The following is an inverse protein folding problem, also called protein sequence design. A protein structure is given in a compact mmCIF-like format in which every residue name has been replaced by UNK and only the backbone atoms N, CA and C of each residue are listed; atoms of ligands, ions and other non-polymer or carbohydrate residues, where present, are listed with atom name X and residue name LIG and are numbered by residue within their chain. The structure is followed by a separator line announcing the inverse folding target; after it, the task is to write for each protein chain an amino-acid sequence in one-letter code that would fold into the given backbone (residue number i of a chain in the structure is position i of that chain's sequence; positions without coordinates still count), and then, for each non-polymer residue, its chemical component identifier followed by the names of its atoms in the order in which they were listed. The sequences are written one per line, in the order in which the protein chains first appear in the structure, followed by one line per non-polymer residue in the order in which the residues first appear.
data_IF_219333171839
#
_entry.id   IF_219333171839
#
_cell.length_a   1.000
_cell.length_b   1.000
_cell.length_c   1.000
_cell.angle_alpha   90.00
_cell.angle_beta   90.00
_cell.angle_gamma   90.00
#
_symmetry.space_group_name_H-M   'P 1'
#
loop_
_entity.id
_entity.type
_entity.pdbx_description
1 polymer ?
#
# COMPACT_ATOMS: atom_id res chain seq x y z
N UNK A 1 30.38 3.75 -1.04
CA UNK A 1 29.97 3.57 0.22
C UNK A 1 30.44 4.26 1.78
N UNK A 2 29.78 4.63 2.60
CA UNK A 2 30.39 5.31 4.04
C UNK A 2 30.19 4.03 5.39
N UNK A 3 31.08 4.33 5.68
CA UNK A 3 30.76 3.83 7.09
C UNK A 3 30.94 4.13 8.19
N UNK A 4 30.64 3.16 9.06
CA UNK A 4 29.66 3.79 10.41
C UNK A 4 29.73 4.92 11.32
N UNK A 5 30.89 5.74 10.76
CA UNK A 5 31.03 7.19 11.32
C UNK A 5 31.06 7.85 10.09
N UNK A 6 30.48 7.66 8.74
CA UNK A 6 30.00 8.50 7.64
C UNK A 6 31.58 8.81 7.16
N UNK A 7 32.25 7.74 7.33
CA UNK A 7 33.65 8.33 6.00
C UNK A 7 33.93 7.53 5.21
N UNK A 8 33.88 7.84 3.96
CA UNK A 8 33.99 7.18 2.87
C UNK A 8 34.70 6.06 2.87
N UNK A 9 34.35 4.61 1.98
CA UNK A 9 34.76 3.71 2.05
C UNK A 9 34.95 3.49 0.25
N UNK A 10 36.02 3.58 0.07
CA UNK A 10 36.68 3.51 -1.79
C UNK A 10 37.38 2.21 -1.98
N UNK A 11 37.68 1.30 -0.65
CA UNK A 11 38.47 0.03 -0.88
C UNK A 11 37.62 -1.34 -1.34
N UNK A 12 36.23 -0.98 -2.01
CA UNK A 12 35.11 -2.07 -2.27
C UNK A 12 34.76 -1.39 -3.25
N UNK A 13 34.09 -2.60 -3.84
CA UNK A 13 32.81 -2.51 -4.95
C UNK A 13 31.53 -3.14 -4.65
N UNK A 14 30.04 -2.45 -5.10
CA UNK A 14 29.43 -3.44 -4.65
C UNK A 14 28.38 -3.11 -5.93
N UNK A 15 28.14 -4.89 -6.52
CA UNK A 15 27.27 -4.95 -7.70
C UNK A 15 26.74 -6.16 -7.09
N UNK A 16 24.96 -5.74 -7.93
CA UNK A 16 24.28 -6.76 -7.82
C UNK A 16 23.95 -7.56 -8.60
N UNK A 17 23.86 -8.72 -8.91
CA UNK A 17 23.87 -9.73 -10.05
C UNK A 17 23.41 -10.98 -9.57
N UNK A 18 22.29 -11.33 -10.36
CA UNK A 18 20.96 -12.10 -10.04
C UNK A 18 20.45 -12.30 -8.50
N UNK A 19 20.60 -10.46 -8.39
CA UNK A 19 19.57 -10.79 -7.35
C UNK A 19 20.71 -10.52 -5.83
N UNK A 20 21.77 -10.87 -6.17
CA UNK A 20 22.75 -11.17 -4.90
C UNK A 20 23.49 -10.05 -4.86
N UNK A 21 24.06 -9.73 -3.76
CA UNK A 21 24.88 -8.42 -3.45
C UNK A 21 26.55 -8.90 -3.34
N UNK A 22 26.93 -8.46 -4.52
CA UNK A 22 28.50 -8.91 -4.43
C UNK A 22 29.37 -7.88 -4.16
N UNK A 23 30.09 -8.36 -3.29
CA UNK A 23 30.88 -7.07 -2.62
C UNK A 23 32.78 -7.27 -3.39
N UNK A 24 32.74 -6.94 -4.15
CA UNK A 24 34.23 -6.98 -4.06
C UNK A 24 35.56 -6.45 -3.91
N UNK A 25 36.98 -6.65 -3.71
CA UNK A 25 37.64 -5.04 -3.23
C UNK A 25 38.53 -5.11 -4.49
N UNK A 26 39.19 -3.89 -4.27
CA UNK A 26 40.00 -3.09 -5.43
C UNK A 26 40.49 -4.25 -6.60
N UNK A 27 40.95 -5.14 -6.27
CA UNK A 27 41.82 -6.00 -7.33
C UNK A 27 40.26 -6.42 -8.09
N UNK A 28 38.99 -6.56 -7.66
CA UNK A 28 38.10 -7.66 -7.88
C UNK A 28 37.93 -8.85 -7.46
N UNK A 29 38.39 -9.25 -6.86
CA UNK A 29 38.38 -10.21 -5.45
C UNK A 29 37.03 -10.14 -4.81
N UNK A 30 36.03 -11.55 -4.62
CA UNK A 30 35.38 -11.42 -3.74
C UNK A 30 35.47 -10.94 -1.94
N UNK A 31 34.78 -9.94 -1.62
CA UNK A 31 35.48 -9.70 -0.50
C UNK A 31 35.07 -10.70 0.43
N UNK A 32 36.35 -10.93 1.69
CA UNK A 32 36.19 -11.87 2.42
C UNK A 32 36.26 -11.20 4.39
N UNK A 33 35.72 -11.45 4.94
CA UNK A 33 35.70 -10.94 5.90
C UNK A 33 36.84 -11.37 6.75
N UNK A 34 37.81 -10.62 7.56
CA UNK A 34 38.69 -11.65 8.43
C UNK A 34 39.05 -10.71 9.63
N UNK A 35 38.63 -11.10 11.39
CA UNK A 35 38.96 -10.63 12.28
C UNK A 35 40.51 -10.29 12.66
N UNK A 36 41.00 -10.46 12.15
CA UNK A 36 42.95 -10.49 12.30
C UNK A 36 43.10 -8.82 11.35
N UNK A 37 42.34 -8.44 10.65
CA UNK A 37 42.60 -7.22 9.94
C UNK A 37 41.08 -6.17 9.87
N UNK A 38 41.74 -5.22 10.96
CA UNK A 38 40.89 -3.67 11.03
C UNK A 38 40.24 -3.38 9.34
N UNK A 39 41.07 -3.36 8.37
CA UNK A 39 39.86 -2.70 7.08
C UNK A 39 39.12 -3.79 7.09
N UNK A 40 39.03 -4.81 7.13
CA UNK A 40 37.84 -5.67 6.53
C UNK A 40 36.74 -5.58 7.76
N UNK A 41 36.89 -5.56 9.06
CA UNK A 41 36.13 -4.76 9.82
C UNK A 41 35.07 -3.86 9.70
N UNK A 42 35.91 -3.45 8.81
CA UNK A 42 35.25 -1.32 8.91
C UNK A 42 34.04 -1.61 7.67
N UNK A 43 34.25 -2.09 6.57
CA UNK A 43 33.44 -2.67 5.67
C UNK A 43 32.39 -3.96 5.93
N UNK A 44 33.04 -4.52 7.03
CA UNK A 44 31.69 -5.62 7.35
C UNK A 44 30.67 -4.82 8.17
N UNK A 45 31.41 -3.98 9.32
CA UNK A 45 30.22 -2.77 10.20
C UNK A 45 29.57 -2.05 9.23
N UNK A 46 30.08 -1.33 8.12
CA UNK A 46 29.48 -0.58 7.72
C UNK A 46 28.37 -1.45 6.44
N UNK A 47 28.24 -2.40 5.94
CA UNK A 47 27.26 -3.34 5.25
C UNK A 47 26.42 -3.86 6.25
N UNK A 48 26.37 -4.48 7.36
CA UNK A 48 25.95 -4.57 8.45
C UNK A 48 24.93 -3.68 9.23
N UNK A 49 25.43 -2.55 9.67
CA UNK A 49 24.48 -1.36 9.72
C UNK A 49 23.75 -0.82 8.87
N UNK A 50 24.26 -0.71 7.49
CA UNK A 50 23.28 -0.56 6.60
C UNK A 50 21.86 -1.02 6.06
N UNK A 51 22.30 -2.78 5.88
CA UNK A 51 21.20 -3.77 6.15
C UNK A 51 20.62 -3.40 7.35
N UNK A 52 20.73 -3.72 8.55
CA UNK A 52 19.85 -3.23 10.16
C UNK A 52 19.17 -2.27 9.39
N UNK A 53 20.03 -0.71 9.07
CA UNK A 53 19.37 0.29 9.39
C UNK A 53 17.90 0.23 7.91
N UNK A 54 17.82 -0.09 6.44
CA UNK A 54 16.89 -0.56 5.48
C UNK A 54 15.77 -1.49 6.58
N UNK A 55 16.40 -2.77 6.94
CA UNK A 55 15.41 -3.65 7.92
C UNK A 55 14.23 -3.12 9.36
N UNK A 56 15.27 -2.15 10.05
CA UNK A 56 14.43 -1.58 10.74
C UNK A 56 13.60 -0.50 10.59
N UNK A 57 13.91 0.27 9.86
CA UNK A 57 13.37 1.89 9.38
C UNK A 57 12.72 1.61 7.49
N UNK A 58 13.17 1.17 7.00
CA UNK A 58 12.69 0.88 5.81
C UNK A 58 11.38 -0.07 5.26
N UNK A 59 11.76 -1.47 5.76
CA UNK A 59 10.84 -1.88 5.47
C UNK A 59 10.02 -2.14 6.42
N UNK A 60 8.79 -2.60 6.04
CA UNK A 60 7.65 -2.56 6.87
C UNK A 60 6.55 -3.82 6.09
N UNK A 61 5.85 -4.85 6.01
CA UNK A 61 5.26 -6.05 5.90
C UNK A 61 4.04 -6.32 6.29
N UNK A 62 2.53 -6.89 5.84
CA UNK A 62 1.65 -7.23 6.68
C UNK A 62 1.35 -8.58 5.41
N UNK A 63 1.29 -9.84 6.03
CA UNK A 63 0.32 -10.60 5.28
C UNK A 63 -0.45 -11.54 6.43
N UNK A 64 -2.00 -11.80 5.70
CA UNK A 64 -2.83 -12.29 6.57
C UNK A 64 -2.01 -14.21 7.15
N UNK A 65 -1.31 -14.56 6.52
CA UNK A 65 -0.64 -16.09 7.00
C UNK A 65 0.51 -15.80 8.15
N UNK A 66 0.38 -16.27 8.83
CA UNK A 66 1.57 -16.25 10.12
C UNK A 66 2.80 -16.96 9.39
N UNK A 67 2.44 -18.09 8.41
CA UNK A 67 3.59 -18.61 8.08
C UNK A 67 4.41 -17.88 7.14
N UNK A 68 4.03 -17.39 6.13
CA UNK A 68 4.37 -16.81 5.68
C UNK A 68 5.41 -15.32 6.02
N UNK A 69 4.50 -14.33 6.97
CA UNK A 69 5.33 -13.96 8.39
C UNK A 69 6.74 -14.05 8.96
N UNK A 70 6.43 -15.48 8.97
CA UNK A 70 7.83 -15.88 10.15
C UNK A 70 8.26 -16.30 9.01
N UNK A 71 8.15 -16.49 7.97
CA UNK A 71 9.73 -17.07 6.90
C UNK A 71 9.99 -16.46 6.26
N UNK A 72 9.05 -14.70 6.04
CA UNK A 72 9.52 -13.67 5.47
C UNK A 72 10.79 -12.91 7.31
N UNK A 73 10.40 -12.59 8.31
CA UNK A 73 11.58 -12.84 9.22
C UNK A 73 12.77 -13.55 9.12
N UNK A 74 12.43 -14.57 8.98
CA UNK A 74 14.21 -15.94 9.31
C UNK A 74 14.50 -15.37 7.56
N UNK A 75 13.88 -15.03 6.71
CA UNK A 75 14.88 -14.70 5.64
C UNK A 75 15.85 -13.18 5.34
N UNK A 76 14.76 -12.30 6.33
CA UNK A 76 15.31 -10.83 6.77
C UNK A 76 16.42 -10.81 8.00
N UNK A 77 16.53 -11.63 8.56
CA UNK A 77 17.51 -12.20 9.42
C UNK A 77 19.16 -12.91 8.92
N UNK A 78 18.59 -13.72 8.87
CA UNK A 78 19.46 -15.03 7.97
C UNK A 78 20.41 -13.43 6.71
N UNK A 79 19.61 -13.17 6.12
CA UNK A 79 20.48 -11.68 5.05
C UNK A 79 20.83 -10.90 6.10
N UNK A 80 20.73 -10.53 7.13
CA UNK A 80 21.60 -9.86 7.88
C UNK A 80 22.85 -10.33 8.71
N UNK A 81 22.49 -11.95 9.13
CA UNK A 81 23.80 -12.76 9.75
C UNK A 81 24.37 -13.00 9.06
N UNK A 82 24.54 -12.81 7.32
CA UNK A 82 25.83 -12.91 6.43
C UNK A 82 26.62 -11.96 6.66
N UNK A 83 26.06 -10.52 7.66
CA UNK A 83 27.10 -9.41 7.68
C UNK A 83 27.45 -9.55 9.01
N UNK A 84 27.04 -10.04 10.04
CA UNK A 84 27.08 -10.37 11.17
C UNK A 84 28.75 -10.14 11.35
N UNK A 85 28.87 -9.31 12.56
CA UNK A 85 30.56 -9.52 12.92
C UNK A 85 30.55 -9.37 14.76
N UNK A 86 31.97 -9.76 15.09
CA UNK A 86 32.64 -9.60 16.28
C UNK A 86 32.59 -8.33 16.90
N UNK A 87 32.33 -7.89 18.25
CA UNK A 87 32.68 -6.03 18.80
C UNK A 87 33.85 -6.52 19.07
N UNK A 88 34.57 -5.62 19.43
CA UNK A 88 35.38 -5.02 20.23
C UNK A 88 35.42 -5.82 21.45
N UNK A 89 34.63 -6.26 22.34
CA UNK A 89 34.00 -6.88 23.28
C UNK A 89 34.32 -8.93 22.81
N UNK A 90 34.45 -9.36 22.21
CA UNK A 90 34.32 -10.71 21.36
C UNK A 90 33.06 -11.29 21.36
N UNK A 91 31.86 -9.59 21.66
CA UNK A 91 30.20 -10.70 21.80
C UNK A 91 30.30 -10.39 20.33
N UNK A 92 28.98 -11.71 19.66
CA UNK A 92 28.45 -11.06 18.19
C UNK A 92 27.52 -10.33 18.16
N UNK A 93 27.35 -9.28 17.32
CA UNK A 93 26.35 -8.18 17.28
C UNK A 93 24.49 -9.27 17.58
N UNK A 94 24.24 -8.23 18.73
CA UNK A 94 22.61 -8.67 18.25
C UNK A 94 21.77 -8.29 16.95
N UNK A 95 20.73 -9.24 16.76
CA UNK A 95 20.07 -9.20 15.87
C UNK A 95 19.05 -8.26 16.03
N UNK A 96 18.08 -7.26 15.28
CA UNK A 96 17.79 -6.44 15.81
C UNK A 96 16.07 -7.27 15.63
N UNK A 97 15.15 -6.45 16.53
CA UNK A 97 13.53 -7.33 16.62
C UNK A 97 12.96 -7.09 15.38
N UNK A 98 12.53 -7.10 14.53
CA UNK A 98 11.91 -7.10 13.19
C UNK A 98 10.50 -7.53 13.25
N UNK A 99 10.14 -8.16 14.35
CA UNK A 99 8.71 -8.63 14.35
C UNK A 99 7.59 -7.64 14.80
N UNK A 100 8.02 -6.32 14.97
CA UNK A 100 7.45 -5.07 14.79
C UNK A 100 7.23 -4.51 13.25
N UNK A 101 8.08 -4.67 12.24
CA UNK A 101 8.01 -4.10 10.81
C UNK A 101 7.28 -5.44 10.10
N UNK A 102 7.14 -6.51 10.58
CA UNK A 102 5.83 -7.88 9.44
C UNK A 102 5.22 -7.86 10.55
N UNK A 103 4.00 -8.17 10.05
CA UNK A 103 2.76 -7.90 10.87
C UNK A 103 2.18 -9.32 10.37
N UNK A 104 1.26 -9.89 11.08
CA UNK A 104 0.36 -10.69 10.64
C UNK A 104 -1.09 -10.29 10.78
N UNK A 105 -1.89 -10.03 9.66
CA UNK A 105 -3.52 -9.41 9.59
C UNK A 105 -3.94 -9.25 8.09
N UNK A 106 -5.13 -8.65 8.14
CA UNK A 106 -5.82 -8.71 6.77
C UNK A 106 -5.34 -7.57 6.57
N UNK A 107 -4.37 -7.11 5.59
CA UNK A 107 -4.31 -5.97 4.90
C UNK A 107 -5.78 -4.93 4.48
N UNK A 108 -6.50 -5.17 3.77
CA UNK A 108 -7.42 -4.99 3.29
C UNK A 108 -8.45 -4.57 4.56
N UNK A 109 -8.46 -5.12 5.63
CA UNK A 109 -9.80 -4.50 6.59
C UNK A 109 -9.45 -4.17 8.03
N UNK A 110 -10.15 -2.44 8.18
CA UNK A 110 -9.63 -2.14 8.60
C UNK A 110 -11.01 -1.64 9.61
N UNK A 111 -10.84 -1.35 11.11
CA UNK A 111 -11.81 -0.80 11.88
C UNK A 111 -12.37 0.88 11.78
N UNK A 112 -11.05 1.08 11.24
CA UNK A 112 -10.14 2.87 11.60
C UNK A 112 -10.24 3.59 10.32
N UNK A 113 -10.62 4.62 9.57
CA UNK A 113 -10.51 4.47 8.52
C UNK A 113 -8.88 5.83 8.86
N UNK A 114 -8.16 5.92 7.71
CA UNK A 114 -6.18 5.94 8.04
C UNK A 114 -6.78 7.82 8.22
N UNK A 115 -8.01 8.61 7.43
CA UNK A 115 -7.98 9.61 7.53
C UNK A 115 -8.95 10.63 8.75
N UNK A 116 -8.77 9.35 10.08
CA UNK A 116 -9.91 9.19 10.95
C UNK A 116 -9.37 10.01 12.16
N UNK A 117 -10.04 11.34 12.33
CA UNK A 117 -9.27 12.53 13.53
C UNK A 117 -9.30 11.79 14.75
N UNK A 118 -7.87 11.81 15.52
CA UNK A 118 -7.87 11.19 16.86
C UNK A 118 -7.11 12.49 17.76
N UNK A 119 -8.08 12.83 18.84
CA UNK A 119 -8.19 13.38 19.96
C UNK A 119 -6.98 12.58 20.99
N UNK A 120 -5.64 13.11 20.76
CA UNK A 120 -4.41 12.12 21.16
C UNK A 120 -4.62 13.66 22.41
N UNK A 121 -4.46 13.01 23.48
CA UNK A 121 -3.80 13.67 24.85
C UNK A 121 -2.61 13.10 24.35
N UNK A 122 -1.51 14.41 24.01
CA UNK A 122 -0.59 14.83 23.24
C UNK A 122 0.68 13.54 23.90
N UNK A 123 0.38 13.49 25.02
CA UNK A 123 1.55 12.49 26.24
C UNK A 123 1.45 10.76 25.43
N UNK A 124 0.41 10.49 25.41
CA UNK A 124 0.53 8.83 25.23
C UNK A 124 1.20 8.50 24.02
N UNK A 125 1.35 9.22 22.69
CA UNK A 125 1.43 8.98 21.70
C UNK A 125 3.41 8.91 21.39
N UNK A 126 3.76 9.77 21.82
CA UNK A 126 5.17 10.02 22.22
C UNK A 126 5.73 8.86 23.15
N UNK A 127 4.97 8.91 23.87
CA UNK A 127 5.26 7.50 24.83
C UNK A 127 5.27 6.27 23.86
N UNK A 128 4.17 5.62 23.57
CA UNK A 128 4.14 5.21 22.25
C UNK A 128 5.23 4.77 21.47
N UNK A 129 5.57 5.87 20.60
CA UNK A 129 7.03 6.12 19.87
C UNK A 129 8.13 5.76 20.36
N UNK A 130 8.18 6.03 21.99
CA UNK A 130 9.81 5.93 23.00
C UNK A 130 9.53 4.53 22.97
N UNK A 131 8.33 3.80 23.40
CA UNK A 131 8.29 2.41 23.74
C UNK A 131 8.25 1.51 22.52
N UNK A 132 8.34 1.92 21.26
CA UNK A 132 8.43 0.84 20.22
C UNK A 132 10.17 1.62 19.73
N UNK A 133 10.66 2.33 19.94
CA UNK A 133 12.19 2.81 19.97
C UNK A 133 13.24 2.01 21.05
N UNK A 134 12.26 1.35 22.29
CA UNK A 134 13.34 1.11 22.88
C UNK A 134 13.10 -0.81 22.67
N UNK A 135 11.69 -1.02 22.41
CA UNK A 135 11.65 -2.23 22.09
C UNK A 135 12.69 -2.88 20.86
N UNK A 136 12.69 -1.79 19.71
CA UNK A 136 14.00 -2.28 18.30
C UNK A 136 14.93 -2.47 19.41
N UNK A 137 15.62 -1.42 20.49
CA UNK A 137 16.69 -1.52 20.89
C UNK A 137 17.29 -2.31 21.99
N UNK A 138 16.20 -2.81 22.42
CA UNK A 138 16.39 -4.15 24.01
C UNK A 138 16.54 -5.55 23.16
N UNK A 139 17.70 -5.92 23.83
CA UNK A 139 17.82 -7.75 23.88
C UNK A 139 17.35 -8.48 24.94
N UNK A 140 16.96 -7.68 25.75
CA UNK A 140 16.38 -8.50 27.16
C UNK A 140 14.78 -8.86 27.05
N UNK A 141 14.31 -10.07 27.43
CA UNK A 141 13.27 -10.65 27.23
C UNK A 141 12.60 -10.22 27.95
N UNK A 142 13.00 -10.07 29.37
CA UNK A 142 11.90 -9.69 30.77
C UNK A 142 11.50 -8.04 29.99
N UNK A 143 12.26 -7.40 30.24
CA UNK A 143 12.22 -5.98 29.50
C UNK A 143 11.13 -5.97 28.05
N UNK A 144 11.17 -6.67 27.25
CA UNK A 144 10.57 -6.83 26.06
C UNK A 144 9.23 -7.30 26.46
N UNK A 145 8.69 -8.19 27.55
CA UNK A 145 7.40 -8.62 27.53
C UNK A 145 6.71 -7.57 28.51
N UNK A 146 7.47 -6.88 28.85
CA UNK A 146 7.12 -5.67 29.70
C UNK A 146 6.36 -4.17 28.95
N UNK A 147 7.25 -3.58 27.86
CA UNK A 147 6.94 -3.54 26.78
C UNK A 147 6.08 -3.78 26.03
N UNK A 148 6.02 -4.76 25.74
CA UNK A 148 4.77 -5.00 24.84
C UNK A 148 3.42 -4.83 25.61
N UNK A 149 3.62 -5.53 26.99
CA UNK A 149 2.23 -5.52 27.94
C UNK A 149 1.50 -3.68 27.84
N UNK A 150 2.62 -2.88 27.78
CA UNK A 150 2.19 -1.63 27.80
C UNK A 150 1.90 -1.06 26.54
N UNK A 151 2.51 -1.18 25.52
CA UNK A 151 2.39 -1.14 24.14
C UNK A 151 0.59 -1.64 24.24
N UNK A 152 0.41 -2.88 24.68
CA UNK A 152 -0.80 -3.69 24.65
C UNK A 152 -2.03 -2.43 25.10
N UNK A 153 -1.42 -2.06 26.31
CA UNK A 153 -2.48 -1.19 26.97
C UNK A 153 -2.76 0.07 25.96
N UNK A 154 -1.59 1.04 25.76
CA UNK A 154 -1.85 1.80 25.18
C UNK A 154 -3.14 1.77 23.89
N UNK A 155 -2.93 0.56 23.31
CA UNK A 155 -3.92 -0.06 22.18
C UNK A 155 -4.77 -0.66 22.48
N UNK A 156 -5.20 -0.72 23.53
CA UNK A 156 -6.16 -1.00 24.14
C UNK A 156 -7.17 0.34 24.31
N UNK A 157 -6.66 1.12 24.97
CA UNK A 157 -6.75 2.80 25.61
C UNK A 157 -7.38 3.35 24.17
N UNK A 158 -5.98 3.19 23.17
CA UNK A 158 -6.70 3.65 21.68
C UNK A 158 -7.85 3.32 21.06
N UNK A 159 -8.27 2.02 20.80
CA UNK A 159 -9.33 1.20 20.79
C UNK A 159 -10.78 1.68 21.49
N UNK A 160 -10.75 1.92 22.85
CA UNK A 160 -12.02 2.46 23.67
C UNK A 160 -12.22 3.53 23.22
N UNK A 161 -11.23 4.49 23.16
CA UNK A 161 -11.18 6.43 22.74
C UNK A 161 -11.77 6.52 21.52
N UNK A 162 -11.85 5.33 20.53
CA UNK A 162 -12.45 5.91 19.33
C UNK A 162 -13.87 5.66 19.27
N UNK A 163 -14.27 6.35 18.48
CA UNK A 163 -16.17 6.73 17.97
C UNK A 163 -16.07 5.97 16.74
N UNK A 164 -16.33 4.70 16.13
CA UNK A 164 -17.06 4.08 15.22
C UNK A 164 -18.22 5.35 14.57
N UNK A 165 -18.45 5.54 13.43
CA UNK A 165 -19.34 6.43 12.35
C UNK A 165 -20.83 5.88 13.19
N UNK A 166 -20.85 4.61 13.89
CA UNK A 166 -22.15 3.72 14.65
C UNK A 166 -21.88 4.75 16.16
N UNK A 167 -21.14 4.87 16.83
CA UNK A 167 -21.05 5.14 17.85
C UNK A 167 -21.38 6.92 17.88
N UNK A 168 -20.86 7.32 17.13
CA UNK A 168 -21.10 8.90 16.99
C UNK A 168 -22.43 9.31 16.25
N UNK A 169 -23.19 8.26 15.84
CA UNK A 169 -24.44 8.22 15.91
C UNK A 169 -25.10 7.91 17.03
N UNK A 170 -24.67 7.06 17.78
CA UNK A 170 -24.93 6.87 19.13
C UNK A 170 -25.25 8.49 19.75
N UNK A 171 -23.77 8.39 20.05
CA UNK A 171 -24.05 9.82 21.20
C UNK A 171 -24.62 11.07 20.64
N UNK A 172 -24.74 11.05 19.13
CA UNK A 172 -25.56 11.90 18.91
C UNK A 172 -27.11 12.03 19.33
N UNK A 173 -27.44 10.64 19.00
CA UNK A 173 -28.83 10.53 19.53
C UNK A 173 -29.23 10.49 20.92
N UNK A 174 -28.00 9.94 21.53
CA UNK A 174 -28.23 10.19 22.97
C UNK A 174 -28.02 11.53 23.56
N UNK A 175 -27.64 12.13 23.19
CA UNK A 175 -27.28 13.85 23.23
C UNK A 175 -28.76 14.57 22.90
N UNK A 176 -29.50 14.47 22.13
CA UNK A 176 -30.47 14.57 21.29
C UNK A 176 -31.86 14.14 22.06
N UNK A 177 -31.56 12.75 22.51
CA UNK A 177 -32.17 12.23 23.45
C UNK A 177 -32.55 13.31 25.28
N UNK A 178 -31.28 13.29 26.11
CA UNK A 178 -30.80 13.85 26.89
C UNK A 178 -31.28 15.25 27.25
N UNK A 179 -31.30 15.82 25.76
CA UNK A 179 -31.55 17.86 25.57
C UNK A 179 -32.98 17.41 25.81
N UNK A 180 -33.70 16.33 24.86
CA UNK A 180 -35.18 16.81 24.92
C UNK A 180 -35.63 15.83 26.58
N UNK A 181 -35.11 15.03 26.94
CA UNK A 181 -35.29 14.63 28.29
C UNK A 181 -35.29 15.68 29.12
N UNK A 182 -34.16 16.83 29.15
CA UNK A 182 -33.81 18.17 30.05
C UNK A 182 -34.77 19.00 29.28
N UNK A 183 -35.30 18.82 28.50
CA UNK A 183 -36.35 20.12 27.54
C UNK A 183 -37.46 19.95 28.69
N UNK A 184 -37.12 21.06 29.60
CA UNK A 184 -38.35 22.13 30.49
C UNK A 184 -38.65 21.36 31.39
N UNK A 185 -38.70 21.53 32.59
CA UNK A 185 -39.07 21.69 33.89
C UNK A 185 -40.54 22.08 34.00
N UNK A 186 -41.03 23.01 32.91
CA UNK A 186 -42.11 23.80 32.36
C UNK A 186 -42.61 24.19 31.05
N UNK A 187 -42.06 23.50 30.40
CA UNK A 187 -43.16 22.98 29.33
C UNK A 187 -43.02 21.29 28.99
N UNK A 188 -44.30 21.00 28.13
CA UNK A 188 -44.95 19.65 28.46
C UNK A 188 -44.21 18.88 27.49
N UNK A 189 -43.33 18.02 28.07
CA UNK A 189 -42.54 17.07 26.91
C UNK A 189 -43.35 16.03 26.12
N UNK A 190 -42.69 16.31 24.72
CA UNK A 190 -43.28 15.85 23.50
C UNK A 190 -43.10 14.12 23.64
N UNK A 191 -44.09 13.58 24.34
CA UNK A 191 -43.42 12.39 24.94
C UNK A 191 -43.51 11.32 23.76
N UNK A 192 -44.59 11.65 22.34
CA UNK A 192 -44.02 11.17 21.19
C UNK A 192 -42.65 11.32 20.83
N UNK A 193 -42.08 12.75 20.41
CA UNK A 193 -40.70 12.70 19.85
C UNK A 193 -39.44 12.06 20.75
N UNK A 194 -40.09 11.94 22.22
CA UNK A 194 -39.10 11.03 22.95
C UNK A 194 -39.34 9.57 23.22
N UNK A 195 -40.58 9.31 22.58
CA UNK A 195 -40.37 8.09 21.86
C UNK A 195 -39.68 7.82 20.94
N UNK A 196 -39.68 8.50 20.22
CA UNK A 196 -39.13 8.21 18.61
C UNK A 196 -37.73 8.23 18.85
N UNK A 197 -36.69 9.11 19.48
CA UNK A 197 -35.79 8.93 19.95
C UNK A 197 -34.71 8.05 20.73
N UNK A 198 -35.71 7.50 21.65
CA UNK A 198 -35.31 6.26 21.78
C UNK A 198 -35.72 4.74 21.42
N UNK A 199 -36.19 5.29 20.41
CA UNK A 199 -36.53 3.91 19.26
C UNK A 199 -34.84 4.16 18.49
N UNK A 200 -34.46 5.09 18.28
CA UNK A 200 -33.24 5.76 17.31
C UNK A 200 -32.09 5.57 17.97
N UNK A 201 -32.29 6.22 19.40
CA UNK A 201 -30.89 5.75 20.16
C UNK A 201 -30.68 4.39 20.25
N UNK A 202 -32.05 3.17 20.81
CA UNK A 202 -31.78 2.09 20.51
C UNK A 202 -31.45 0.89 19.37
N UNK A 203 -31.85 1.66 18.19
CA UNK A 203 -31.49 1.14 16.96
C UNK A 203 -29.85 1.46 16.97
N UNK A 204 -29.61 2.79 17.25
CA UNK A 204 -27.85 2.86 16.97
C UNK A 204 -26.99 2.49 17.92
N UNK A 205 -27.80 1.89 19.43
CA UNK A 205 -27.15 1.49 20.09
C UNK A 205 -26.72 -0.57 19.65
N UNK A 206 -27.68 -1.00 18.80
CA UNK A 206 -27.92 -1.94 18.13
C UNK A 206 -26.08 -2.08 16.97
N UNK A 207 -26.94 -1.19 16.20
CA UNK A 207 -26.08 -1.00 15.37
C UNK A 207 -24.26 -0.70 15.48
N UNK A 208 -24.02 -0.17 16.42
CA UNK A 208 -23.03 0.24 17.56
C UNK A 208 -22.16 -1.27 18.17
N UNK A 209 -22.70 -1.84 19.00
CA UNK A 209 -22.76 -3.07 19.01
C UNK A 209 -22.52 -4.42 18.03
N UNK A 210 -22.87 -4.18 16.91
CA UNK A 210 -23.15 -4.95 15.84
C UNK A 210 -21.68 -4.62 15.00
N UNK A 211 -21.62 -3.91 15.06
CA UNK A 211 -20.34 -3.08 14.16
C UNK A 211 -19.23 -3.60 15.09
N UNK A 212 -19.23 -3.73 16.97
CA UNK A 212 -18.41 -3.85 17.25
C UNK A 212 -17.74 -4.96 17.09
N UNK A 213 -18.37 -5.85 17.40
CA UNK A 213 -18.50 -7.41 17.43
C UNK A 213 -18.35 -8.23 16.40
N UNK A 214 -18.09 -7.24 15.31
CA UNK A 214 -17.95 -8.02 13.84
C UNK A 214 -16.98 -8.85 13.86
N UNK A 215 -17.52 -10.33 13.29
CA UNK A 215 -15.81 -10.98 12.86
C UNK A 215 -15.29 -10.64 12.11
N UNK A 216 -15.86 -9.61 11.28
CA UNK A 216 -15.01 -9.57 10.32
C UNK A 216 -13.54 -8.56 10.58
N UNK A 217 -13.55 -7.95 11.81
CA UNK A 217 -12.30 -7.68 12.41
C UNK A 217 -11.76 -8.37 13.11
N UNK A 218 -11.40 -9.20 13.17
CA UNK A 218 -11.05 -10.39 14.54
C UNK A 218 -9.14 -10.67 13.78
N UNK A 219 -9.04 -9.78 12.68
CA UNK A 219 -7.59 -10.22 11.71
C UNK A 219 -7.59 -8.60 11.25
N UNK A 220 -8.38 -7.90 11.32
CA UNK A 220 -7.94 -6.21 10.97
C UNK A 220 -6.86 -5.47 11.35
N UNK A 221 -5.96 -5.19 9.98
CA UNK A 221 -4.84 -4.29 9.80
C UNK A 221 -4.94 -2.88 9.91
N UNK A 222 -4.97 -2.63 11.63
CA UNK A 222 -4.84 -0.84 11.87
C UNK A 222 -3.43 0.00 11.72
N UNK A 223 -3.36 0.03 10.52
CA UNK A 223 -2.34 0.29 9.65
C UNK A 223 -1.52 1.69 10.53
N UNK A 224 -2.30 2.31 10.96
CA UNK A 224 -1.51 3.90 12.50
C UNK A 224 -1.23 3.13 13.35
N UNK A 225 -1.55 1.98 13.68
CA UNK A 225 -1.50 1.59 15.12
C UNK A 225 -0.23 0.51 15.52
N UNK A 226 -0.58 -0.04 14.07
CA UNK A 226 0.50 -1.65 14.36
C UNK A 226 1.90 -0.78 13.44
N UNK A 227 1.92 0.77 13.10
CA UNK A 227 2.92 1.19 12.44
C UNK A 227 2.88 2.94 12.76
N UNK A 228 2.97 3.26 14.08
CA UNK A 228 3.39 4.16 14.30
C UNK A 228 4.34 5.60 13.72
N UNK A 229 5.15 4.96 13.14
CA UNK A 229 6.04 5.52 12.36
C UNK A 229 6.07 6.42 11.35
N UNK A 230 4.31 5.73 11.18
CA UNK A 230 4.00 6.55 9.67
C UNK A 230 2.97 7.95 9.64
N UNK A 231 3.05 7.94 10.94
CA UNK A 231 1.91 9.47 11.86
C UNK A 231 3.06 10.48 12.07
N UNK A 232 2.58 11.73 11.69
CA UNK A 232 3.22 13.09 12.40
C UNK A 232 3.43 13.30 14.10
N UNK A 233 3.45 14.25 14.12
CA UNK A 233 3.41 15.02 15.50
C UNK A 233 2.53 14.98 16.29
N UNK A 234 0.96 15.23 15.22
CA UNK A 234 -0.12 15.16 15.77
C UNK A 234 -0.71 14.15 15.63
N UNK A 235 -0.28 12.86 15.08
CA UNK A 235 -0.76 11.72 15.11
C UNK A 235 -1.75 11.26 14.32
N UNK A 236 -1.51 12.14 12.82
CA UNK A 236 -2.02 11.75 11.51
C UNK A 236 -1.37 10.96 10.64
N UNK A 237 -2.13 10.24 9.99
CA UNK A 237 -1.48 9.41 8.89
C UNK A 237 -0.90 10.10 7.92
N UNK A 238 0.33 10.41 7.70
CA UNK A 238 1.51 10.53 6.42
C UNK A 238 1.40 9.92 5.57
N UNK A 239 1.89 8.48 5.73
CA UNK A 239 1.70 7.54 4.42
C UNK A 239 2.75 7.19 3.73
N UNK A 240 2.97 6.67 3.01
CA UNK A 240 4.57 6.08 2.78
C UNK A 240 5.01 6.17 1.93
N UNK A 241 6.54 6.60 1.64
CA UNK A 241 7.15 7.11 0.05
C UNK A 241 7.03 5.87 -0.56
N UNK A 242 7.10 4.97 -0.30
CA UNK A 242 6.94 3.46 -1.81
C UNK A 242 6.35 2.61 -1.18
N UNK A 243 5.45 2.21 -1.77
CA UNK A 243 4.40 1.19 -1.75
C UNK A 243 4.60 0.10 -3.13
N UNK A 244 5.34 -1.17 -2.83
CA UNK A 244 5.10 -2.32 -3.76
C UNK A 244 4.87 -3.49 -3.19
N UNK A 245 3.82 -4.17 -3.97
CA UNK A 245 3.75 -5.65 -4.41
C UNK A 245 3.63 -6.45 -5.18
N UNK A 246 3.35 -7.81 -4.70
CA UNK A 246 3.02 -8.42 -5.61
C UNK A 246 1.17 -9.27 -5.15
N UNK A 247 0.18 -8.64 -5.15
CA UNK A 247 -1.14 -9.00 -4.74
C UNK A 247 -2.08 -10.21 -4.98
N UNK A 248 -2.71 -11.01 -4.16
CA UNK A 248 -3.43 -11.94 -4.60
C UNK A 248 -3.97 -11.63 -5.78
N UNK A 249 -3.99 -12.57 -6.64
CA UNK A 249 -5.20 -12.45 -8.08
C UNK A 249 -6.86 -13.46 -7.46
N UNK A 250 -7.67 -13.42 -6.61
CA UNK A 250 -8.51 -13.78 -6.01
C UNK A 250 -9.92 -13.14 -7.03
N UNK A 251 -10.76 -13.95 -7.49
CA UNK A 251 -11.81 -13.21 -7.88
C UNK A 251 -12.99 -13.95 -6.66
N UNK A 252 -13.81 -12.54 -6.16
CA UNK A 252 -14.42 -12.22 -5.40
C UNK A 252 -15.68 -13.23 -5.30
N UNK A 253 -16.37 -14.13 -6.64
CA UNK A 253 -17.16 -15.03 -6.59
C UNK A 253 -17.20 -16.40 -6.43
N UNK A 254 -15.87 -16.79 -6.03
CA UNK A 254 -15.68 -17.96 -5.86
C UNK A 254 -16.01 -18.54 -4.52
N UNK A 255 -17.36 -18.39 -3.63
CA UNK A 255 -16.88 -18.23 -2.22
C UNK A 255 -16.17 -18.14 -0.99
N UNK A 256 -15.22 -17.02 -2.25
CA UNK A 256 -14.00 -17.08 -1.09
C UNK A 256 -13.85 -16.05 -0.19
N UNK A 257 -14.93 -15.52 -0.03
CA UNK A 257 -15.28 -14.45 1.11
C UNK A 257 -16.95 -14.62 1.27
N UNK A 258 -16.99 -14.51 2.80
CA UNK A 258 -18.40 -14.42 3.46
C UNK A 258 -19.06 -13.20 3.01
N UNK A 259 -20.15 -13.17 2.96
CA UNK A 259 -20.89 -11.51 2.95
C UNK A 259 -20.76 -10.68 3.84
N UNK A 260 -20.35 -10.62 5.05
CA UNK A 260 -19.32 -9.79 5.53
C UNK A 260 -18.86 -8.77 5.09
N UNK A 261 -17.82 -9.89 5.28
CA UNK A 261 -16.87 -9.03 4.27
C UNK A 261 -16.41 -8.67 2.60
N UNK A 262 -17.68 -9.49 1.90
CA UNK A 262 -17.83 -8.65 0.86
C UNK A 262 -19.11 -7.06 0.87
N UNK A 263 -19.30 -7.47 1.86
CA UNK A 263 -20.26 -6.00 2.08
C UNK A 263 -18.90 -4.55 2.58
N UNK A 264 -18.37 -4.59 3.10
CA UNK A 264 -17.57 -4.16 3.62
C UNK A 264 -16.59 -3.70 2.48
N UNK A 265 -16.21 -4.59 1.54
CA UNK A 265 -15.60 -4.25 0.51
C UNK A 265 -16.10 -3.23 -0.93
N UNK A 266 -17.26 -3.63 -0.32
CA UNK A 266 -17.88 -2.76 -1.46
C UNK A 266 -18.51 -1.21 -0.58
N UNK A 267 -18.43 -1.52 0.42
CA UNK A 267 -18.60 0.04 1.40
C UNK A 267 -16.94 0.44 1.76
N UNK A 268 -16.09 0.40 1.29
CA UNK A 268 -15.04 1.06 1.52
C UNK A 268 -13.96 1.18 0.58
N UNK A 269 -14.52 0.48 -0.80
CA UNK A 269 -13.15 0.09 -1.71
C UNK A 269 -14.56 0.63 -2.63
N UNK A 270 -14.42 1.82 -3.30
CA UNK A 270 -15.08 2.23 -5.00
C UNK A 270 -14.62 0.86 -6.20
N UNK A 271 -15.11 -0.21 -6.35
CA UNK A 271 -14.87 -1.42 -7.26
C UNK A 271 -16.21 -1.15 -7.46
N UNK A 272 -16.07 -1.69 -9.25
CA UNK A 272 -17.04 -1.93 -10.02
C UNK A 272 -17.73 -3.78 -9.32
N UNK A 273 -19.04 -3.41 -9.11
CA UNK A 273 -20.15 -4.42 -8.38
C UNK A 273 -19.88 -5.79 -8.88
N UNK A 274 -19.41 -6.82 -7.97
CA UNK A 274 -19.83 -8.37 -8.13
C UNK A 274 -18.61 -8.92 -9.20
N UNK A 275 -17.46 -8.46 -9.78
CA UNK A 275 -16.18 -9.32 -9.97
C UNK A 275 -14.99 -8.55 -9.58
N UNK A 276 -15.13 -7.75 -8.55
CA UNK A 276 -13.70 -7.19 -8.23
C UNK A 276 -12.53 -8.53 -7.48
N UNK A 277 -11.55 -8.46 -8.17
CA UNK A 277 -10.46 -9.31 -8.39
C UNK A 277 -9.86 -8.77 -7.34
N UNK A 278 -8.87 -9.35 -6.07
CA UNK A 278 -8.55 -8.65 -4.85
C UNK A 278 -7.21 -7.93 -5.11
N UNK A 279 -6.63 -8.27 -6.31
CA UNK A 279 -5.70 -7.15 -6.49
C UNK A 279 -6.04 -5.41 -6.73
N UNK A 280 -7.50 -5.54 -7.05
CA UNK A 280 -8.15 -3.79 -7.28
C UNK A 280 -8.45 -3.14 -5.89
N UNK A 281 -8.44 -4.18 -5.43
CA UNK A 281 -8.63 -3.71 -3.90
C UNK A 281 -7.27 -3.57 -3.51
N UNK A 282 -6.28 -4.19 -3.35
CA UNK A 282 -4.82 -3.64 -3.15
C UNK A 282 -4.49 -2.49 -3.65
N UNK A 283 -4.47 -2.51 -4.97
CA UNK A 283 -3.78 -1.17 -5.83
C UNK A 283 -4.76 0.08 -4.87
N UNK A 284 -6.30 0.02 -4.87
CA UNK A 284 -6.80 1.28 -4.09
C UNK A 284 -6.21 1.25 -2.62
N UNK A 285 -6.36 0.27 -2.14
CA UNK A 285 -5.08 0.17 -0.88
C UNK A 285 -3.74 0.90 -0.73
N UNK A 286 -2.74 0.39 -1.69
CA UNK A 286 -1.48 0.90 -1.42
C UNK A 286 -1.49 2.30 -1.88
N UNK A 287 -2.80 2.91 -3.09
CA UNK A 287 -2.50 4.37 -3.55
C UNK A 287 -3.15 5.18 -2.30
N UNK A 288 -3.94 4.65 -0.90
CA UNK A 288 -4.62 5.45 0.10
C UNK A 288 -3.37 5.14 1.39
N UNK A 289 -2.22 4.22 1.32
CA UNK A 289 -1.20 4.20 2.18
C UNK A 289 0.10 5.10 1.57
N UNK A 290 0.09 5.52 0.28
CA UNK A 290 1.09 6.21 -0.20
C UNK A 290 0.74 7.65 0.17
N UNK A 291 1.84 8.42 0.73
CA UNK A 291 1.85 9.88 0.99
C UNK A 291 2.07 10.67 -0.28
N UNK A 292 1.72 12.00 -0.61
CA UNK A 292 1.66 13.07 -1.63
C UNK A 292 3.07 12.60 -2.11
N UNK A 293 3.11 12.17 -3.36
CA UNK A 293 4.80 12.46 -4.37
C UNK A 293 4.61 10.58 -4.45
N UNK A 294 4.24 10.29 -3.52
CA UNK A 294 5.30 8.75 -2.85
C UNK A 294 5.27 7.77 -4.49
N UNK A 295 5.64 6.97 -4.16
CA UNK A 295 5.87 6.08 -5.83
C UNK A 295 5.28 4.87 -5.13
N UNK A 296 4.31 3.83 -6.46
CA UNK A 296 3.60 3.08 -6.60
C UNK A 296 4.27 2.12 -7.65
N UNK A 297 4.33 0.28 -7.23
CA UNK A 297 4.65 -0.45 -7.79
C UNK A 297 4.60 -1.69 -7.55
N UNK A 298 3.75 -1.97 -8.46
CA UNK A 298 2.64 -3.79 -8.36
C UNK A 298 3.05 -4.49 -9.68
N UNK A 299 3.01 -6.09 -9.29
CA UNK A 299 2.79 -6.81 -10.74
C UNK A 299 1.48 -7.02 -10.64
N UNK A 300 0.88 -7.14 -11.58
CA UNK A 300 -0.57 -7.48 -11.19
C UNK A 300 -1.03 -7.98 -12.80
N UNK A 301 -2.13 -8.85 -12.83
CA UNK A 301 -2.73 -9.63 -14.19
C UNK A 301 -3.06 -8.10 -15.60
N UNK A 302 -2.82 -8.80 -16.65
CA UNK A 302 -2.52 -7.83 -17.63
C UNK A 302 -3.77 -7.60 -18.02
N UNK A 303 -5.13 -8.39 -17.84
CA UNK A 303 -6.19 -8.03 -17.74
C UNK A 303 -6.85 -6.91 -17.46
N UNK A 304 -6.29 -6.18 -16.75
CA UNK A 304 -6.45 -5.08 -15.94
C UNK A 304 -6.77 -4.16 -17.30
N UNK A 305 -5.67 -4.31 -18.70
CA UNK A 305 -5.80 -3.25 -19.51
C UNK A 305 -6.53 -3.02 -20.23
N UNK A 306 -7.61 -4.03 -20.56
CA UNK A 306 -8.82 -4.45 -21.92
C UNK A 306 -9.63 -4.94 -20.86
N UNK A 307 -10.04 -5.56 -19.99
CA UNK A 307 -11.19 -6.05 -19.64
C UNK A 307 -11.93 -5.09 -19.22
N UNK A 308 -13.70 -5.08 -19.70
CA UNK A 308 -14.75 -4.07 -18.98
C UNK A 308 -14.93 -4.38 -17.59
N UNK A 309 -14.52 -5.30 -16.76
CA UNK A 309 -15.16 -5.49 -15.51
C UNK A 309 -13.63 -4.59 -14.61
N UNK A 310 -13.03 -4.22 -15.14
CA UNK A 310 -11.67 -3.62 -14.71
C UNK A 310 -11.78 -1.73 -14.93
N UNK A 311 -13.12 -1.44 -15.88
CA UNK A 311 -13.16 0.10 -16.19
C UNK A 311 -12.59 0.92 -15.09
N UNK A 312 -13.93 0.83 -13.81
CA UNK A 312 -13.41 1.52 -12.61
C UNK A 312 -11.68 1.90 -11.74
N UNK A 313 -11.12 1.07 -11.94
CA UNK A 313 -9.74 0.96 -11.85
C UNK A 313 -8.98 1.78 -12.84
N UNK A 314 -8.78 1.42 -14.05
CA UNK A 314 -8.79 2.24 -15.28
C UNK A 314 -8.88 3.76 -15.39
N UNK A 315 -9.85 4.28 -15.23
CA UNK A 315 -10.07 5.31 -14.78
C UNK A 315 -9.86 5.93 -13.19
N UNK A 316 -9.29 5.48 -12.75
CA UNK A 316 -9.18 5.92 -11.14
C UNK A 316 -7.50 6.28 -11.80
N UNK A 317 -6.66 5.11 -12.37
CA UNK A 317 -5.70 5.58 -12.45
C UNK A 317 -5.42 6.68 -13.38
N UNK A 318 -6.21 6.95 -14.40
CA UNK A 318 -6.14 8.22 -15.15
C UNK A 318 -6.30 9.55 -14.92
N UNK A 319 -7.30 9.80 -13.93
CA UNK A 319 -7.62 10.38 -13.04
C UNK A 319 -7.26 10.79 -11.36
N UNK A 320 -6.38 9.84 -11.32
CA UNK A 320 -5.86 10.03 -9.63
C UNK A 320 -4.22 9.73 -9.64
N UNK A 321 -3.36 9.20 -10.57
CA UNK A 321 -2.12 9.15 -10.49
C UNK A 321 -1.42 9.65 -11.62
N UNK A 322 -0.03 10.25 -11.26
CA UNK A 322 0.55 10.56 -12.23
C UNK A 322 2.35 10.28 -12.68
N UNK A 323 2.70 10.03 -13.64
CA UNK A 323 3.92 9.75 -13.93
C UNK A 323 3.65 7.87 -14.02
N UNK A 324 2.34 7.59 -14.34
CA UNK A 324 2.00 6.06 -14.98
C UNK A 324 2.71 5.28 -15.97
N UNK A 325 3.31 4.65 -15.50
CA UNK A 325 4.13 3.64 -16.26
C UNK A 325 3.45 2.38 -16.42
N UNK A 326 3.10 1.50 -17.51
CA UNK A 326 2.54 0.45 -17.39
C UNK A 326 3.44 -0.18 -18.45
N UNK A 327 3.88 -1.43 -18.07
CA UNK A 327 4.85 -2.68 -18.61
C UNK A 327 4.22 -3.84 -18.93
N UNK A 328 4.01 -4.25 -20.28
CA UNK A 328 3.01 -5.82 -19.97
C UNK A 328 3.87 -6.33 -20.27
N UNK A 329 3.94 -7.80 -19.69
CA UNK A 329 4.81 -9.21 -19.61
C UNK A 329 4.14 -9.86 -20.40
N UNK A 330 5.69 -10.23 -22.02
CA UNK A 330 5.19 -10.92 -22.63
C UNK A 330 5.94 -12.45 -22.05
N UNK A 331 6.69 -12.51 -21.21
CA UNK A 331 7.20 -13.40 -20.65
C UNK A 331 6.26 -14.10 -19.17
N UNK A 332 6.47 -15.41 -19.01
CA UNK A 332 5.65 -15.68 -17.82
C UNK A 332 6.21 -15.67 -17.09
N UNK A 333 6.55 -14.46 -16.28
CA UNK A 333 6.74 -14.30 -15.25
C UNK A 333 6.45 -15.21 -14.07
N UNK A 334 5.69 -15.97 -13.53
CA UNK A 334 6.18 -17.25 -12.91
C UNK A 334 5.94 -18.78 -13.40
N UNK A 335 6.45 -19.26 -13.13
CA UNK A 335 6.85 -20.98 -13.23
C UNK A 335 5.29 -21.22 -13.10
N UNK A 336 4.60 -21.77 -12.22
CA UNK A 336 3.36 -22.25 -11.93
C UNK A 336 2.15 -21.70 -12.13
N UNK A 337 2.31 -20.17 -12.41
CA UNK A 337 1.08 -19.85 -12.66
C UNK A 337 0.59 -19.80 -14.54
N UNK A 338 -0.48 -19.82 -14.68
CA UNK A 338 -1.31 -19.14 -16.02
C UNK A 338 -1.25 -18.27 -15.97
N UNK A 339 -0.93 -16.72 -15.78
CA UNK A 339 -1.58 -15.91 -15.72
C UNK A 339 -0.42 -14.82 -16.04
N UNK A 340 -0.88 -14.43 -17.45
CA UNK A 340 0.07 -13.46 -17.44
C UNK A 340 -0.10 -11.29 -16.63
N UNK A 341 0.99 -11.41 -16.87
CA UNK A 341 0.99 -9.44 -16.13
C UNK A 341 1.43 -9.04 -16.63
N UNK A 342 1.17 -7.71 -16.38
CA UNK A 342 1.60 -6.26 -16.01
C UNK A 342 2.40 -5.82 -14.85
N UNK A 343 3.20 -4.72 -15.09
CA UNK A 343 3.90 -4.47 -14.19
C UNK A 343 3.46 -2.68 -14.19
N UNK A 344 2.74 -1.88 -13.39
CA UNK A 344 2.07 -1.08 -12.88
C UNK A 344 2.85 -0.11 -12.00
N UNK A 345 3.47 0.88 -12.14
CA UNK A 345 4.05 2.37 -11.69
C UNK A 345 3.51 3.37 -11.96
N UNK A 346 3.24 4.40 -10.71
CA UNK A 346 3.16 5.58 -10.94
C UNK A 346 3.49 6.31 -9.38
N UNK A 347 3.09 7.64 -9.49
CA UNK A 347 3.12 8.58 -8.41
C UNK A 347 1.78 9.36 -8.44
N UNK A 348 2.07 9.13 -6.39
CA UNK A 348 0.48 10.00 -5.94
C UNK A 348 0.32 11.18 -6.27
N UNK A 349 0.19 11.85 -7.49
CA UNK A 349 0.12 13.13 -8.23
C UNK A 349 -0.73 13.19 -8.92
N UNK A 350 -0.93 14.98 -9.40
CA UNK A 350 -1.78 14.95 -10.52
C UNK A 350 -1.31 14.44 -11.62
N UNK A 351 -2.72 14.17 -12.54
CA UNK A 351 -2.19 13.09 -13.66
C UNK A 351 -1.51 13.64 -14.56
N UNK A 352 -0.69 13.51 -15.09
CA UNK A 352 0.18 14.30 -16.31
C UNK A 352 0.22 12.96 -17.77
N UNK A 353 1.28 12.09 -17.56
CA UNK A 353 2.07 11.51 -18.74
C UNK A 353 1.41 9.59 -18.25
N UNK A 354 1.33 9.39 -19.22
CA UNK A 354 0.94 8.04 -19.56
C UNK A 354 2.41 7.13 -20.02
N UNK A 355 3.24 6.30 -19.52
CA UNK A 355 4.89 5.61 -20.31
C UNK A 355 3.76 4.08 -20.84
N UNK A 356 4.08 4.04 -21.54
CA UNK A 356 3.71 2.24 -22.06
C UNK A 356 5.05 1.70 -22.72
N UNK A 357 4.83 0.24 -22.38
CA UNK A 357 6.13 -0.78 -22.61
C UNK A 357 6.04 -2.03 -22.53
N UNK A 358 7.03 -2.94 -22.84
CA UNK A 358 6.55 -4.23 -22.74
C UNK A 358 8.24 -5.06 -21.88
N UNK A 359 7.86 -5.97 -21.50
CA UNK A 359 8.95 -6.67 -20.84
C UNK A 359 9.11 -8.42 -21.52
N UNK A 360 9.84 -8.50 -22.46
CA UNK A 360 10.36 -9.88 -23.50
C UNK A 360 11.65 -10.15 -23.24
N UNK A 361 12.19 -11.57 -22.53
CA UNK A 361 12.97 -11.91 -22.39
C UNK A 361 14.03 -11.15 -21.31
N UNK A 362 13.28 -10.68 -20.55
CA UNK A 362 13.55 -9.80 -19.42
C UNK A 362 14.91 -8.79 -20.00
N UNK A 363 13.87 -8.69 -20.99
CA UNK A 363 14.49 -6.84 -21.08
C UNK A 363 13.37 -6.16 -21.55
N UNK A 364 13.42 -4.86 -21.26
CA UNK A 364 11.61 -4.17 -20.70
C UNK A 364 12.43 -2.98 -21.75
N UNK A 365 11.15 -3.07 -22.91
CA UNK A 365 11.17 -1.62 -23.49
C UNK A 365 10.29 -0.98 -23.54
N UNK A 366 10.74 0.42 -23.48
CA UNK A 366 9.55 1.70 -23.69
C UNK A 366 9.14 1.95 -25.10
N UNK A 367 7.97 2.14 -25.33
CA UNK A 367 7.18 2.75 -26.13
C UNK A 367 7.02 4.13 -26.95
N UNK A 368 6.75 4.78 -25.42
CA UNK A 368 6.40 6.09 -25.54
C UNK A 368 5.94 6.93 -24.02
N UNK A 369 6.06 7.97 -24.35
CA UNK A 369 4.59 8.48 -23.22
C UNK A 369 3.68 9.55 -24.33
N UNK A 370 2.51 8.94 -23.79
CA UNK A 370 1.02 10.14 -24.27
C UNK A 370 0.95 10.45 -22.99
N UNK A 371 -0.07 11.93 -23.08
CA UNK A 371 -0.84 12.56 -21.90
C UNK A 371 -1.76 11.26 -21.52
N UNK A 372 -2.07 12.15 -20.16
CA UNK A 372 -3.26 11.39 -19.18
C UNK A 372 -4.40 10.85 -20.05
N UNK A 373 -4.81 11.59 -20.97
CA UNK A 373 -6.20 11.91 -21.85
C UNK A 373 -6.34 10.96 -22.83
N UNK A 374 -4.75 10.53 -23.58
CA UNK A 374 -5.16 9.74 -24.62
C UNK A 374 -5.49 8.87 -25.00
N UNK A 375 -6.08 8.06 -23.74
CA UNK A 375 -6.71 6.70 -23.94
C UNK A 375 -8.58 6.66 -23.52
N UNK A 376 -8.66 8.01 -24.19
CA UNK A 376 -10.06 8.29 -23.24
C UNK A 376 -10.17 8.97 -22.23
N UNK A 377 -11.12 9.44 -21.66
CA UNK A 377 -11.18 10.19 -20.17
C UNK A 377 -12.71 9.20 -19.60
N UNK A 378 -13.26 8.65 -20.88
CA UNK A 378 -14.51 7.49 -20.56
C UNK A 378 -14.06 6.37 -20.84
N UNK A 379 -14.25 4.86 -20.15
CA UNK A 379 -13.76 3.90 -20.64
C UNK A 379 -12.74 3.44 -21.33
N UNK A 380 -11.56 4.52 -20.88
CA UNK A 380 -10.27 3.64 -21.07
C UNK A 380 -9.65 2.50 -21.22
N UNK A 381 -9.36 2.14 -22.24
CA UNK A 381 -8.47 1.02 -22.64
C UNK A 381 -7.02 1.03 -23.01
N UNK A 382 -6.34 0.69 -22.29
CA UNK A 382 -4.28 0.60 -22.20
C UNK A 382 -4.35 -0.27 -23.52
N UNK A 383 -4.57 0.03 -24.53
CA UNK A 383 -3.76 -0.91 -26.20
C UNK A 383 -2.60 -0.11 -26.05
N UNK A 384 -1.87 -1.05 -25.37
CA UNK A 384 -0.62 -0.86 -25.91
C UNK A 384 -0.11 -0.62 -27.31
N UNK A 385 -0.35 -1.16 -28.37
CA UNK A 385 -0.24 -0.97 -29.58
C UNK A 385 -0.97 0.47 -30.25
N UNK A 386 -1.93 1.02 -29.28
CA UNK A 386 -1.56 2.27 -30.27
C UNK A 386 -0.85 3.65 -29.69
N UNK A 387 0.07 3.10 -28.87
CA UNK A 387 1.32 4.03 -28.55
C UNK A 387 2.39 2.98 -29.50
N UNK A 388 2.77 2.51 -29.36
CA UNK A 388 3.70 1.47 -30.17
C UNK A 388 3.80 2.15 -31.85
N UNK A 389 2.70 2.12 -32.25
CA UNK A 389 2.41 2.01 -33.74
C UNK A 389 1.66 3.58 -34.20
N UNK A 390 2.12 4.19 -32.97
CA UNK A 390 1.25 5.92 -32.98
C UNK A 390 1.40 6.13 -34.35
N UNK A 391 2.34 6.34 -35.19
CA UNK A 391 2.46 7.04 -36.08
C UNK A 391 2.04 6.19 -37.70
N UNK A 392 1.82 5.25 -37.65
CA UNK A 392 1.41 4.45 -38.66
C UNK A 392 0.06 4.76 -38.47
N UNK A 393 -0.63 4.50 -37.18
CA UNK A 393 -2.29 4.80 -36.89
C UNK A 393 -2.48 6.20 -37.24
N UNK A 394 -1.72 7.36 -36.61
CA UNK A 394 -2.34 8.61 -37.24
C UNK A 394 -1.84 9.02 -38.75
N UNK A 395 -1.04 8.09 -39.63
CA UNK A 395 -0.99 8.18 -41.05
C UNK A 395 -2.23 7.81 -41.83
N UNK A 396 -2.45 6.63 -40.76
CA UNK A 396 -3.78 5.56 -41.50
C UNK A 396 -4.89 6.41 -41.21
N UNK A 397 -5.34 7.37 -40.20
CA UNK A 397 -6.37 8.23 -39.93
C UNK A 397 -6.08 9.70 -41.13
N UNK A 398 -5.25 10.41 -41.42
CA UNK A 398 -4.79 10.99 -41.90
C UNK A 398 -5.57 10.66 -43.48
N UNK A 399 -5.02 9.84 -43.53
CA UNK A 399 -5.31 8.95 -45.22
C UNK A 399 -6.72 9.08 -45.49
N UNK A 400 -7.89 8.16 -44.22
CA UNK A 400 -8.95 8.05 -43.80
C UNK A 400 -9.45 9.24 -44.19
N UNK A 401 -9.47 10.27 -43.40
CA UNK A 401 -10.19 11.62 -43.53
C UNK A 401 -10.46 12.16 -45.17
N UNK A 402 -8.80 12.13 -45.54
CA UNK A 402 -8.64 12.77 -47.10
C UNK A 402 -9.46 11.78 -48.33
N UNK A 403 -10.05 10.32 -47.93
CA UNK A 403 -10.02 9.58 -48.74
C UNK A 403 -12.11 10.26 -48.22
N UNK A 404 -12.43 10.31 -47.17
CA UNK A 404 -13.81 10.95 -46.92
C UNK A 404 -13.91 11.96 -47.41
N UNK A 405 -12.75 13.35 -47.26
CA UNK A 405 -12.62 14.48 -48.19
C UNK A 405 -12.89 14.63 -49.41
N UNK A 406 -12.73 13.29 -49.79
CA UNK A 406 -12.73 13.28 -51.87
C UNK A 406 -13.58 12.62 -52.15
N UNK A 407 -14.03 11.47 -51.06
CA UNK A 407 -16.11 10.78 -50.84
C UNK A 407 -16.83 11.92 -51.25
N UNK A 408 -16.72 13.00 -50.59
CA UNK A 408 -17.57 14.14 -50.20
C UNK A 408 -17.58 15.29 -51.54
N UNK A 409 -16.62 15.64 -51.86
CA UNK A 409 -16.07 16.36 -52.94
C UNK A 409 -16.40 15.65 -54.70
N UNK A 410 -16.58 14.20 -54.43
CA UNK A 410 -16.89 13.49 -55.85
C UNK A 410 -18.43 13.66 -55.54
N UNK A 411 -18.92 13.70 -54.66
CA UNK A 411 -20.75 13.41 -54.39
C UNK A 411 -21.09 15.33 -54.69
N UNK A 412 -20.48 15.90 -54.57
CA UNK A 412 -20.99 17.63 -54.90
C UNK A 412 -20.27 17.47 -56.52
N UNK A 413 -19.68 16.97 -57.22
CA UNK A 413 -19.79 17.02 -58.42
C UNK A 413 -20.45 15.88 -59.25
N UNK A 414 -21.52 15.12 -58.82
CA UNK A 414 -22.53 14.46 -59.45
C UNK A 414 -23.78 15.05 -59.27
N UNK A 415 -23.94 16.24 -59.61
CA UNK A 415 -24.87 16.96 -59.63
C UNK A 415 -24.62 18.19 -60.05
N UNK A 416 -24.85 17.98 -62.30
CA UNK A 416 -25.11 18.80 -63.18
C UNK A 416 -26.84 18.71 -63.22
N UNK A 417 -27.49 19.70 -62.85
CA UNK A 417 -28.71 20.01 -63.30
C UNK A 417 -29.05 19.76 -64.77
N UNK A 418 -29.48 18.84 -65.42
CA UNK A 418 -30.91 18.45 -66.40
C UNK A 418 -32.08 17.61 -66.39
#
# INVERSE_FOLDING_TARGET
MFDANGKILNDVQCLVVNDELIVQDINGDRFKYSTKEPGTLRIQKALFNQKRTIIENCLYGVDINPNSVNICRLRLWTELLKDAYYSETGSLTTLPNIDINIKVGDSLIRRFDLNAHFDMRRNNFKDYLSLVKKYKNTSNKTVKADINKEIQNIKNEFFGSFKTPAGERLDRAQARMNKVGQGNLFHETNLEEFKELKAKAKKAQEAYEKAKNSPVFNHSMEWRMEFPEVLDSNGDFVGWDLVIANPPYIFARNQSFDDYTKQYYLSHYTVDEYQANTYTLFMKLGYNLLKQGGTFAYIIPNNMLTIHSNQKIRDFLINKTGQLEIINSMDKLFTDANVDNCLVFFKKECPDTITVGELDHGEYKLFGTVPSDFFGNEKPIFNISMVKYKATIDAFWKLKILRALTSLLSLEFLTPSQ
#
